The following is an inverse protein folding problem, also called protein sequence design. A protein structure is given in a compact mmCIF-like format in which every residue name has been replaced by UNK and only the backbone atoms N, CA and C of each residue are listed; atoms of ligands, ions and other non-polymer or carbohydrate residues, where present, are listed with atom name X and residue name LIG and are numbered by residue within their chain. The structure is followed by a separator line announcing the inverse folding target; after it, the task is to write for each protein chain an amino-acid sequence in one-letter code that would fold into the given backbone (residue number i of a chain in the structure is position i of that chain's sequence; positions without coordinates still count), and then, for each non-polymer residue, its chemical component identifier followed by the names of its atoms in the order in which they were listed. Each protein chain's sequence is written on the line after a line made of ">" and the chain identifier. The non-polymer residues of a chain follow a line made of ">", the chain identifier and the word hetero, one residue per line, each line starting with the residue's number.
data_IF_998459033088
#
_entry.id   IF_998459033088
#
_cell.length_a   1.000
_cell.length_b   1.000
_cell.length_c   1.000
_cell.angle_alpha   90.00
_cell.angle_beta   90.00
_cell.angle_gamma   90.00
#
_symmetry.space_group_name_H-M   'P 1'
#
loop_
_entity.id
_entity.type
_entity.pdbx_description
1 polymer ?
#
# COMPACT_ATOMS: atom_id res chain seq x y z
N UNK A 1 12.52 1.31 -3.82
CA UNK A 1 10.93 -0.04 -3.42
C UNK A 1 11.13 -0.16 -2.48
N UNK A 2 9.62 0.04 -2.05
CA UNK A 2 9.49 0.06 -0.69
C UNK A 2 8.40 -1.31 -0.40
N UNK A 3 8.42 -1.97 1.07
CA UNK A 3 7.16 -2.64 1.51
C UNK A 3 6.76 -2.17 2.61
N UNK A 4 5.64 -2.06 1.90
CA UNK A 4 3.79 -1.39 2.72
C UNK A 4 3.37 -2.48 3.26
N UNK A 5 3.05 -1.83 4.68
CA UNK A 5 2.27 -3.14 5.56
C UNK A 5 1.30 -2.22 6.18
N UNK A 6 0.10 -2.98 6.15
CA UNK A 6 -1.17 -2.16 6.66
C UNK A 6 -1.82 -3.14 7.13
N UNK A 7 -2.68 -2.35 8.51
CA UNK A 7 -3.71 -3.41 9.18
C UNK A 7 -5.12 -2.27 8.82
N UNK A 8 -5.81 -3.42 8.20
CA UNK A 8 -7.12 -2.43 7.76
C UNK A 8 -8.60 -3.55 8.82
N UNK A 9 -8.94 -3.25 9.42
CA UNK A 9 -10.13 -4.37 10.18
C UNK A 9 -11.07 -4.36 9.17
N UNK A 10 -11.55 -3.51 8.60
CA UNK A 10 -12.89 -3.40 7.80
C UNK A 10 -12.72 -4.61 6.34
N UNK A 11 -12.76 -5.83 6.36
CA UNK A 11 -12.56 -6.43 5.33
C UNK A 11 -12.98 -5.92 3.80
N UNK A 12 -14.31 -5.54 3.81
CA UNK A 12 -14.77 -4.88 2.62
C UNK A 12 -13.53 -3.47 2.18
N UNK A 13 -12.97 -2.45 2.64
CA UNK A 13 -12.08 -1.56 2.69
C UNK A 13 -10.56 -2.56 2.43
N UNK A 14 -10.63 -3.81 3.36
CA UNK A 14 -9.35 -4.38 2.66
C UNK A 14 -8.95 -5.11 1.51
N UNK A 15 -9.92 -5.89 1.13
CA UNK A 15 -9.74 -5.88 -0.09
C UNK A 15 -10.05 -5.00 -1.45
N UNK A 16 -10.84 -4.15 -1.09
CA UNK A 16 -10.44 -3.18 -1.46
C UNK A 16 -9.34 -1.94 -2.32
N UNK A 17 -8.60 -2.12 -1.12
CA UNK A 17 -7.41 -1.31 -0.77
C UNK A 17 -6.58 -2.69 -1.52
N UNK A 18 -6.36 -3.81 -1.51
CA UNK A 18 -5.40 -4.70 -2.06
C UNK A 18 -5.70 -5.18 -3.57
N UNK A 19 -7.00 -5.23 -3.74
CA UNK A 19 -7.10 -5.12 -5.46
C UNK A 19 -6.40 -3.65 -6.41
N UNK A 20 -6.68 -2.91 -5.90
CA UNK A 20 -5.96 -1.60 -5.99
C UNK A 20 -4.12 -1.28 -6.06
N UNK A 21 -3.62 -2.27 -5.06
CA UNK A 21 -2.18 -2.19 -5.18
C UNK A 21 -1.70 -3.33 -5.77
N UNK A 22 -2.52 -4.47 -6.44
CA UNK A 22 -2.10 -5.34 -7.27
C UNK A 22 -1.86 -4.96 -8.73
N UNK A 23 -2.53 -3.71 -9.16
CA UNK A 23 -2.78 -2.97 -10.59
C UNK A 23 -1.34 -2.48 -10.65
N UNK A 24 -0.12 -2.28 -9.61
CA UNK A 24 0.93 -1.60 -9.41
C UNK A 24 1.65 -1.90 -8.83
N UNK A 25 1.63 -3.21 -7.73
CA UNK A 25 2.85 -3.11 -6.71
C UNK A 25 2.51 -4.49 -6.84
N UNK A 26 3.34 -5.78 -6.00
CA UNK A 26 3.27 -6.99 -6.30
C UNK A 26 3.07 -6.98 -4.76
N UNK A 27 2.40 -8.29 -4.70
CA UNK A 27 1.56 -9.01 -3.48
C UNK A 27 2.45 -9.92 -2.84
N UNK A 28 3.52 -9.46 -1.27
CA UNK A 28 4.41 -10.65 -0.84
C UNK A 28 3.84 -11.40 -0.01
N UNK A 29 2.91 -11.12 0.96
CA UNK A 29 2.11 -11.63 1.90
C UNK A 29 0.89 -10.90 2.02
N UNK A 30 -0.55 -11.57 2.74
CA UNK A 30 -1.91 -11.23 2.78
C UNK A 30 -2.26 -9.57 2.83
N UNK A 31 -1.23 -9.36 3.82
CA UNK A 31 -1.58 -7.18 3.85
C UNK A 31 -0.14 -7.17 3.54
N UNK A 32 0.82 -7.33 3.05
CA UNK A 32 2.50 -6.64 2.82
C UNK A 32 2.05 -6.78 1.04
N UNK A 33 2.90 -5.59 0.75
CA UNK A 33 3.20 -5.32 -0.58
C UNK A 33 4.45 -4.69 -1.29
N UNK A 34 5.45 -5.09 -1.74
CA UNK A 34 6.20 -4.54 -2.55
C UNK A 34 5.65 -3.77 -3.41
N UNK A 35 6.37 -2.11 -3.36
CA UNK A 35 5.77 -0.96 -3.93
C UNK A 35 6.70 -0.27 -5.02
N UNK A 36 6.83 -0.13 -6.24
CA UNK A 36 8.05 0.69 -6.90
C UNK A 36 7.44 2.37 -6.73
N UNK A 37 7.68 2.33 -5.56
CA UNK A 37 7.14 4.14 -4.94
C UNK A 37 8.76 5.00 -4.89
N UNK A 38 8.95 5.85 -5.80
CA UNK A 38 9.82 6.90 -5.32
C UNK A 38 9.93 7.89 -3.86
N UNK A 39 11.36 8.51 -4.03
CA UNK A 39 11.22 9.33 -2.15
C UNK A 39 10.03 10.09 -2.49
N UNK A 40 10.23 11.46 -3.51
CA UNK A 40 9.24 12.42 -3.70
C UNK A 40 8.10 12.20 -3.51
N UNK A 41 7.03 11.21 -4.03
CA UNK A 41 5.90 10.12 -4.15
C UNK A 41 5.57 9.64 -2.59
N UNK A 42 6.42 9.12 -1.86
CA UNK A 42 7.00 8.30 -0.58
C UNK A 42 6.35 9.55 0.53
N UNK A 43 7.42 10.99 0.37
CA UNK A 43 7.14 12.21 0.97
C UNK A 43 5.52 13.00 1.15
N UNK A 44 5.20 12.90 -0.43
CA UNK A 44 3.61 13.06 -0.30
C UNK A 44 2.36 12.40 0.41
N UNK A 45 2.74 11.09 0.33
CA UNK A 45 2.03 10.02 0.66
C UNK A 45 1.43 10.37 2.27
N UNK A 46 2.92 10.48 2.99
CA UNK A 46 3.25 10.79 4.51
C UNK A 46 2.64 11.94 4.68
N UNK A 47 3.52 13.07 3.82
CA UNK A 47 2.29 15.03 4.42
C UNK A 47 0.99 14.97 4.61
N UNK A 48 0.02 13.81 3.48
CA UNK A 48 -1.40 14.24 3.52
C UNK A 48 -1.61 13.29 4.59
N UNK A 49 -1.20 12.69 5.43
CA UNK A 49 -2.01 11.78 6.51
C UNK A 49 -1.54 12.65 8.29
N UNK A 50 -0.94 13.36 8.20
CA UNK A 50 -0.19 14.10 9.20
C UNK A 50 -0.76 15.32 9.20
#
# INVERSE_FOLDING_TARGET
>A
MWLVCFDVRNDRRRSKLAKLLEQRCQRVQYLVFECPIDEKMLDRLLKLTF
#
